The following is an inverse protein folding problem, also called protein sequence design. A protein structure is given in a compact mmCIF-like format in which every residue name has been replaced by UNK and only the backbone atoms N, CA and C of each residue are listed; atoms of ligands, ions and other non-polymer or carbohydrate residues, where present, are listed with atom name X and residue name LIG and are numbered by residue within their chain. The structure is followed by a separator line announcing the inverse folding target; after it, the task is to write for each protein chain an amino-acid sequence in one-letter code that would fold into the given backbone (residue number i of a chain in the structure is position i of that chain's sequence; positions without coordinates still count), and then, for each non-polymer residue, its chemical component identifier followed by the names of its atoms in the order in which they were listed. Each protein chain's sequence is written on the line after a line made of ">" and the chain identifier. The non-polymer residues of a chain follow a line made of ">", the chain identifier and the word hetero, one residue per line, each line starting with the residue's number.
data_IF_115119001810
#
_entry.id   IF_115119001810
#
_cell.length_a   1.000
_cell.length_b   1.000
_cell.length_c   1.000
_cell.angle_alpha   90.00
_cell.angle_beta   90.00
_cell.angle_gamma   90.00
#
_symmetry.space_group_name_H-M   'P 1'
#
loop_
_entity.id
_entity.type
_entity.pdbx_description
1 polymer ?
#
# COMPACT_ATOMS: atom_id res chain seq x y z
N UNK A 1 5.40 -42.29 10.08
CA UNK A 1 4.75 -43.01 10.69
C UNK A 1 4.28 -43.73 12.26
N UNK A 2 2.93 -43.21 12.63
CA UNK A 2 2.76 -43.74 13.74
C UNK A 2 0.76 -43.96 14.01
N UNK A 3 0.78 -44.77 14.14
CA UNK A 3 -0.53 -45.16 13.44
C UNK A 3 -1.09 -45.06 15.32
N UNK A 4 -2.18 -44.12 15.24
CA UNK A 4 -2.38 -43.59 16.52
C UNK A 4 -4.16 -44.21 16.25
N UNK A 5 -4.23 -45.66 17.03
CA UNK A 5 -5.48 -46.53 17.51
C UNK A 5 -6.96 -45.82 17.76
N UNK A 6 -7.75 -45.87 16.65
CA UNK A 6 -8.98 -44.85 18.14
C UNK A 6 -9.83 -45.96 18.51
N UNK A 7 -10.18 -45.22 19.88
CA UNK A 7 -11.10 -46.37 20.36
C UNK A 7 -12.65 -46.56 19.94
N UNK A 8 -12.94 -48.34 20.08
CA UNK A 8 -14.03 -49.16 19.32
C UNK A 8 -15.27 -48.44 19.81
N UNK A 9 -16.53 -48.25 19.26
CA UNK A 9 -17.75 -48.15 19.82
C UNK A 9 -18.17 -49.29 20.38
N UNK A 10 -18.21 -49.21 22.53
CA UNK A 10 -19.26 -50.55 22.63
C UNK A 10 -20.50 -50.66 22.62
N UNK A 11 -21.13 -51.61 22.68
CA UNK A 11 -22.61 -51.80 22.48
C UNK A 11 -23.18 -51.62 23.51
N UNK A 12 -23.75 -50.16 23.47
CA UNK A 12 -24.32 -49.21 24.32
C UNK A 12 -26.13 -50.18 23.94
N UNK A 13 -26.47 -50.83 24.87
CA UNK A 13 -27.90 -51.58 24.88
C UNK A 13 -29.09 -50.03 24.70
N UNK A 14 -29.64 -50.15 23.49
CA UNK A 14 -31.26 -49.17 22.85
C UNK A 14 -32.28 -50.14 23.47
N UNK A 15 -32.13 -49.94 24.67
CA UNK A 15 -33.60 -49.73 25.17
C UNK A 15 -34.68 -49.42 24.34
N UNK A 16 -35.23 -49.99 24.16
CA UNK A 16 -36.80 -48.69 23.18
C UNK A 16 -37.10 -47.92 24.13
N UNK A 17 -37.40 -46.67 23.80
CA UNK A 17 -37.90 -45.30 24.54
C UNK A 17 -39.61 -46.49 24.54
N UNK A 18 -39.73 -46.58 26.33
CA UNK A 18 -41.16 -46.58 26.57
C UNK A 18 -42.24 -45.64 25.42
N UNK A 19 -43.09 -46.03 24.40
CA UNK A 19 -44.26 -45.68 24.22
C UNK A 19 -44.97 -45.11 25.15
N UNK A 20 -44.93 -44.65 25.85
CA UNK A 20 -45.88 -43.43 26.91
C UNK A 20 -46.77 -42.43 25.80
N UNK A 21 -47.73 -42.50 26.15
CA UNK A 21 -48.46 -41.69 25.24
C UNK A 21 -48.49 -40.29 25.81
N UNK A 22 -47.35 -39.87 25.37
CA UNK A 22 -47.10 -38.01 26.00
C UNK A 22 -48.27 -37.48 25.52
N UNK A 23 -48.63 -36.39 26.38
CA UNK A 23 -49.53 -36.05 26.78
C UNK A 23 -49.55 -34.21 25.62
N UNK A 24 -50.49 -34.05 25.18
CA UNK A 24 -50.04 -32.62 25.00
C UNK A 24 -49.59 -31.66 24.97
N UNK A 25 -49.88 -31.59 25.96
CA UNK A 25 -48.82 -30.52 27.07
C UNK A 25 -47.29 -30.14 27.31
N UNK A 26 -46.85 -31.89 27.55
CA UNK A 26 -45.34 -31.98 27.20
C UNK A 26 -45.15 -31.70 25.73
N UNK A 27 -45.91 -32.15 24.28
CA UNK A 27 -45.35 -31.64 23.28
C UNK A 27 -45.49 -30.30 23.04
N UNK A 28 -45.99 -29.34 23.13
CA UNK A 28 -46.23 -27.80 23.61
C UNK A 28 -45.31 -27.64 24.15
N UNK A 29 -44.62 -28.44 25.55
CA UNK A 29 -43.82 -27.78 26.04
C UNK A 29 -42.26 -27.56 25.43
N UNK A 30 -42.17 -28.98 24.80
CA UNK A 30 -40.96 -29.29 24.11
C UNK A 30 -40.75 -28.55 22.43
N UNK A 31 -42.25 -28.25 21.87
CA UNK A 31 -42.53 -26.68 20.76
C UNK A 31 -41.85 -25.75 21.50
N UNK A 32 -41.85 -25.45 22.54
CA UNK A 32 -41.83 -24.19 23.06
C UNK A 32 -39.95 -23.98 23.30
N UNK A 33 -40.09 -25.10 23.81
CA UNK A 33 -38.09 -25.32 24.21
C UNK A 33 -37.27 -25.17 23.16
N UNK A 34 -37.51 -25.74 21.79
CA UNK A 34 -37.13 -26.10 20.29
C UNK A 34 -36.80 -25.08 19.75
N UNK A 35 -38.08 -24.17 19.84
CA UNK A 35 -38.60 -22.79 19.04
C UNK A 35 -37.41 -21.52 20.15
N UNK A 36 -37.46 -21.60 21.28
CA UNK A 36 -36.62 -20.70 22.30
C UNK A 36 -35.32 -20.94 21.52
N UNK A 37 -34.65 -21.97 21.36
CA UNK A 37 -33.65 -22.57 21.48
C UNK A 37 -32.97 -22.28 19.92
N UNK A 38 -33.77 -22.90 18.92
CA UNK A 38 -33.30 -21.99 17.57
C UNK A 38 -33.57 -20.22 17.74
N UNK A 39 -34.44 -19.58 18.31
CA UNK A 39 -34.08 -18.15 18.25
C UNK A 39 -33.06 -18.28 19.16
N UNK A 40 -32.02 -18.75 20.52
CA UNK A 40 -31.08 -18.16 20.85
C UNK A 40 -30.08 -18.41 20.02
N UNK A 41 -30.39 -19.80 18.92
CA UNK A 41 -29.15 -19.76 17.84
C UNK A 41 -29.20 -18.50 17.31
N UNK A 42 -30.08 -18.22 16.42
CA UNK A 42 -30.20 -16.51 15.75
C UNK A 42 -29.81 -15.86 16.50
N UNK A 43 -29.99 -15.42 17.91
CA UNK A 43 -29.62 -14.06 18.37
C UNK A 43 -27.81 -14.55 18.33
N UNK A 44 -27.36 -15.54 19.12
CA UNK A 44 -26.17 -15.69 18.99
C UNK A 44 -25.49 -15.90 17.73
N UNK A 45 -25.78 -15.76 16.83
CA UNK A 45 -25.07 -15.97 15.48
C UNK A 45 -25.03 -14.18 14.89
N UNK A 46 -26.07 -14.04 15.30
CA UNK A 46 -26.67 -12.44 14.93
C UNK A 46 -25.62 -11.65 15.45
N UNK A 47 -25.53 -12.28 16.99
CA UNK A 47 -24.53 -11.31 17.52
C UNK A 47 -23.07 -11.27 17.81
N UNK A 48 -22.41 -12.58 17.21
CA UNK A 48 -21.39 -12.84 16.41
C UNK A 48 -21.26 -11.77 15.20
N UNK A 49 -21.47 -12.21 14.36
CA UNK A 49 -22.16 -11.47 13.13
C UNK A 49 -21.53 -10.06 13.41
N UNK A 50 -22.29 -9.44 14.23
CA UNK A 50 -22.49 -7.72 14.61
C UNK A 50 -20.58 -7.64 15.58
N UNK A 51 -20.85 -8.26 15.69
CA UNK A 51 -19.14 -8.54 16.46
C UNK A 51 -18.51 -7.92 15.74
N UNK A 52 -17.63 -8.78 14.88
CA UNK A 52 -16.87 -8.84 13.29
C UNK A 52 -17.45 -7.89 12.85
N UNK A 53 -18.40 -7.14 12.06
CA UNK A 53 -18.85 -5.84 11.62
C UNK A 53 -18.53 -4.83 12.60
N UNK A 54 -18.49 -4.98 13.53
CA UNK A 54 -18.24 -3.76 14.33
C UNK A 54 -16.69 -2.93 14.79
N UNK A 55 -16.21 -4.75 14.63
CA UNK A 55 -14.63 -4.56 15.10
C UNK A 55 -14.13 -4.03 13.14
N UNK A 56 -14.30 -4.94 12.15
CA UNK A 56 -14.59 -4.10 10.94
C UNK A 56 -14.50 -2.71 10.62
N UNK A 57 -15.62 -2.26 11.05
CA UNK A 57 -15.66 -0.52 11.27
C UNK A 57 -15.51 0.33 11.94
N UNK A 58 -14.62 -0.38 13.28
CA UNK A 58 -13.87 0.45 14.07
C UNK A 58 -12.70 0.30 13.78
N UNK A 59 -11.77 -0.31 12.59
CA UNK A 59 -10.33 -0.60 12.03
C UNK A 59 -10.81 0.83 10.72
N UNK A 60 -12.26 0.29 10.15
CA UNK A 60 -12.32 1.93 8.90
C UNK A 60 -12.53 2.61 9.57
N UNK A 61 -13.31 2.97 10.51
CA UNK A 61 -13.38 4.84 11.07
C UNK A 61 -12.08 5.02 11.89
N UNK A 62 -10.96 4.35 12.48
CA UNK A 62 -10.01 4.45 12.85
C UNK A 62 -8.74 4.76 11.63
N UNK A 63 -8.49 4.33 10.64
CA UNK A 63 -8.02 4.40 9.09
C UNK A 63 -8.33 5.94 8.57
N UNK A 64 -9.82 6.11 8.61
CA UNK A 64 -10.73 7.48 8.05
C UNK A 64 -9.78 8.78 8.76
N UNK A 65 -10.16 7.99 9.94
CA UNK A 65 -9.90 9.47 11.46
C UNK A 65 -8.55 9.68 10.93
N UNK A 66 -7.22 8.63 11.05
CA UNK A 66 -6.24 9.00 10.29
C UNK A 66 -5.85 9.37 9.08
N UNK A 67 -6.69 9.17 8.41
CA UNK A 67 -6.10 9.79 7.03
C UNK A 67 -6.60 10.79 7.21
N UNK A 68 -7.89 11.54 7.54
CA UNK A 68 -8.58 12.97 7.84
C UNK A 68 -7.47 14.02 8.58
N UNK A 69 -6.77 13.36 10.21
CA UNK A 69 -6.06 13.89 11.04
C UNK A 69 -4.97 13.92 10.17
N UNK A 70 -4.23 13.36 9.81
CA UNK A 70 -2.77 13.88 8.41
C UNK A 70 -3.23 14.67 7.53
N UNK A 71 -4.32 14.81 6.77
CA UNK A 71 -4.61 15.19 5.55
C UNK A 71 -4.43 16.88 6.25
N UNK A 72 -5.02 17.45 7.56
CA UNK A 72 -5.44 18.19 8.72
C UNK A 72 -4.36 18.86 8.84
N UNK A 73 -3.34 18.24 9.48
CA UNK A 73 -2.12 18.79 10.25
C UNK A 73 -1.33 18.76 8.47
N UNK A 74 -1.24 18.09 7.59
CA UNK A 74 -0.60 18.41 6.04
C UNK A 74 -1.04 20.04 5.68
N UNK A 75 -2.24 20.36 5.53
CA UNK A 75 -2.93 21.94 5.22
C UNK A 75 -2.54 22.67 6.68
N UNK A 76 -2.53 22.41 7.44
CA UNK A 76 -1.69 23.20 7.96
C UNK A 76 -0.39 23.31 8.01
N UNK A 77 0.23 22.33 8.10
CA UNK A 77 1.78 23.01 7.26
C UNK A 77 1.84 23.46 6.54
N UNK A 78 1.17 23.19 5.27
CA UNK A 78 1.00 24.22 4.02
C UNK A 78 0.59 25.52 4.28
N UNK A 79 -0.13 25.24 5.00
CA UNK A 79 -0.93 26.96 5.63
C UNK A 79 0.00 28.06 6.18
N UNK A 80 0.95 27.43 7.32
CA UNK A 80 1.89 28.06 7.98
C UNK A 80 3.21 28.07 7.67
N UNK A 81 3.81 26.90 7.08
CA UNK A 81 4.83 26.35 6.14
C UNK A 81 5.34 27.08 5.21
N UNK A 82 4.12 27.35 4.29
CA UNK A 82 4.66 27.68 2.87
C UNK A 82 5.57 29.10 3.24
N UNK A 83 4.66 29.96 3.88
CA UNK A 83 4.94 31.63 4.08
C UNK A 83 6.90 31.47 4.67
N UNK A 84 6.86 30.17 5.41
CA UNK A 84 8.07 30.41 6.32
C UNK A 84 9.19 29.67 5.58
N UNK A 85 8.81 28.33 4.56
CA UNK A 85 9.90 27.86 3.76
C UNK A 85 10.02 28.80 2.42
N UNK A 86 8.94 30.16 1.91
CA UNK A 86 9.39 31.03 1.13
C UNK A 86 10.27 32.21 1.64
N UNK A 87 10.03 32.67 2.99
CA UNK A 87 10.98 33.05 3.49
C UNK A 87 12.32 32.64 3.89
N UNK A 88 12.98 31.38 3.70
CA UNK A 88 13.63 30.63 4.36
C UNK A 88 14.29 29.55 3.04
N UNK A 89 13.99 29.33 2.07
CA UNK A 89 14.12 28.65 1.06
C UNK A 89 15.05 29.16 0.49
N UNK A 90 15.73 30.08 0.86
CA UNK A 90 16.63 31.11 0.26
C UNK A 90 18.26 31.11 1.98
N UNK A 91 17.87 30.69 2.73
CA UNK A 91 18.73 30.37 4.08
C UNK A 91 18.61 29.36 5.16
N UNK A 92 17.85 28.55 4.98
CA UNK A 92 17.93 27.27 6.26
C UNK A 92 17.18 25.92 6.51
N UNK A 93 17.55 25.17 7.31
CA UNK A 93 17.36 24.12 7.41
C UNK A 93 15.75 23.74 7.67
N UNK A 94 15.28 24.50 7.90
CA UNK A 94 13.67 24.04 8.63
C UNK A 94 13.02 24.19 7.43
N UNK A 95 12.84 24.78 5.88
CA UNK A 95 12.35 24.77 4.70
C UNK A 95 12.06 23.08 4.72
N UNK A 96 13.36 22.29 5.02
CA UNK A 96 13.65 21.04 5.01
C UNK A 96 12.39 19.84 5.63
N UNK A 97 12.96 20.78 7.08
CA UNK A 97 11.91 19.65 8.17
C UNK A 97 10.09 19.61 7.69
N UNK A 98 9.98 21.25 7.38
CA UNK A 98 8.51 21.27 6.56
C UNK A 98 8.32 20.56 5.08
N UNK A 99 8.79 20.63 4.09
CA UNK A 99 9.17 19.41 2.80
C UNK A 99 8.86 18.31 3.60
N UNK A 100 9.70 17.50 4.42
CA UNK A 100 9.73 16.35 5.06
C UNK A 100 8.14 16.18 5.47
N UNK A 101 8.25 16.48 7.01
CA UNK A 101 6.64 16.80 7.69
C UNK A 101 5.75 16.84 6.52
N UNK A 102 5.71 17.37 5.33
CA UNK A 102 4.31 17.73 4.40
C UNK A 102 4.16 16.10 3.83
N UNK A 103 5.38 15.83 3.20
CA UNK A 103 5.66 14.38 2.41
C UNK A 103 5.26 13.01 3.01
N UNK A 104 5.60 13.26 4.59
CA UNK A 104 5.70 12.30 5.71
C UNK A 104 4.24 11.96 6.28
N UNK A 105 3.32 13.29 6.50
CA UNK A 105 1.82 13.21 6.18
C UNK A 105 0.98 12.65 5.27
N UNK A 106 1.93 13.35 3.79
CA UNK A 106 0.74 12.66 2.53
C UNK A 106 0.91 11.41 2.17
N UNK A 107 2.41 10.50 2.62
CA UNK A 107 2.22 9.37 2.60
C UNK A 107 1.16 8.67 3.89
N UNK A 108 1.41 8.62 4.84
CA UNK A 108 0.64 8.71 5.72
C UNK A 108 -1.15 8.93 5.48
N UNK A 109 -1.70 9.44 4.90
CA UNK A 109 -3.05 9.96 5.12
C UNK A 109 -3.22 9.08 3.26
N UNK A 110 -2.52 8.76 2.54
CA UNK A 110 -2.51 8.10 1.44
C UNK A 110 -2.80 6.63 1.47
N UNK A 111 -1.74 6.15 2.54
CA UNK A 111 -2.00 4.57 3.13
C UNK A 111 -3.16 4.41 3.84
N UNK A 112 -3.48 5.66 4.47
CA UNK A 112 -4.67 5.27 5.52
C UNK A 112 -6.08 4.97 4.33
N UNK A 113 -6.12 6.03 3.63
CA UNK A 113 -6.73 6.06 2.48
C UNK A 113 -6.95 4.74 1.74
N UNK A 114 -6.00 4.00 1.32
CA UNK A 114 -5.88 3.05 0.35
C UNK A 114 -6.08 1.62 1.35
N UNK A 115 -5.59 1.44 2.56
CA UNK A 115 -5.77 0.54 3.53
C UNK A 115 -7.66 0.70 4.17
N UNK A 116 -8.08 1.35 3.65
CA UNK A 116 -9.32 1.98 4.31
C UNK A 116 -10.72 1.82 3.16
N UNK A 117 -9.72 1.59 1.54
CA UNK A 117 -10.54 0.98 1.04
C UNK A 117 -10.26 -0.01 -0.03
N UNK A 118 -9.56 -0.86 1.12
CA UNK A 118 -9.34 -2.65 1.19
C UNK A 118 -7.92 -3.23 0.53
N UNK A 119 -6.89 -2.13 0.45
CA UNK A 119 -5.81 -2.37 -0.38
C UNK A 119 -5.38 -3.50 0.53
N UNK A 120 -4.38 -4.31 0.48
CA UNK A 120 -3.74 -5.21 1.14
C UNK A 120 -2.68 -4.47 1.81
N UNK A 121 -2.22 -4.54 3.26
CA UNK A 121 -1.74 -4.02 3.63
C UNK A 121 0.57 -4.70 3.12
N UNK A 122 0.40 -5.16 2.54
CA UNK A 122 1.64 -5.92 1.49
C UNK A 122 2.15 -4.62 0.75
N UNK A 123 0.96 -3.99 0.06
CA UNK A 123 1.02 -2.53 -0.96
C UNK A 123 1.86 -1.62 -0.14
N UNK A 124 1.23 -0.92 0.93
CA UNK A 124 1.71 0.09 1.93
C UNK A 124 3.28 -0.11 1.55
N UNK A 125 3.49 -1.34 2.77
CA UNK A 125 4.88 -1.63 3.31
C UNK A 125 5.66 -2.41 2.13
N UNK A 126 5.44 -2.55 0.70
CA UNK A 126 6.41 -2.46 -0.18
C UNK A 126 6.36 -1.42 -0.84
N UNK A 127 5.68 -0.75 -0.74
CA UNK A 127 5.85 0.91 -1.54
C UNK A 127 7.17 1.10 -0.23
N UNK A 128 6.90 1.35 1.19
CA UNK A 128 7.75 2.02 2.13
C UNK A 128 8.60 1.10 2.04
N UNK A 129 9.15 0.47 1.72
CA UNK A 129 10.44 -0.81 1.70
C UNK A 129 11.29 -0.04 0.28
N UNK A 130 10.53 -0.08 -0.75
CA UNK A 130 10.95 0.60 -2.26
C UNK A 130 11.49 1.98 -1.59
N UNK A 131 10.48 2.62 -1.40
CA UNK A 131 10.76 4.12 -1.34
C UNK A 131 12.53 4.23 -0.03
N UNK A 132 12.50 3.74 0.80
CA UNK A 132 13.37 3.22 1.68
C UNK A 132 15.06 2.81 1.02
N UNK A 133 14.21 2.44 -0.38
CA UNK A 133 15.83 1.64 -0.75
C UNK A 133 16.15 2.50 -1.57
N UNK A 134 15.26 3.27 -2.01
CA UNK A 134 15.25 4.48 -3.46
C UNK A 134 15.79 5.63 -2.65
N UNK A 135 15.45 5.47 -1.63
CA UNK A 135 16.28 7.01 -0.73
C UNK A 135 17.43 7.26 -0.20
N UNK A 136 17.90 5.73 0.61
CA UNK A 136 19.13 5.54 1.00
C UNK A 136 20.09 5.42 -0.33
N UNK A 137 19.44 4.57 -1.16
CA UNK A 137 20.63 4.75 -2.17
C UNK A 137 20.98 6.27 -3.18
N UNK A 138 19.63 7.22 -3.27
CA UNK A 138 20.34 8.10 -3.28
C UNK A 138 21.48 9.24 -2.85
N UNK A 139 20.55 8.52 -1.08
CA UNK A 139 21.56 9.72 -0.17
C UNK A 139 22.97 9.33 -0.08
N UNK A 140 23.20 7.92 -0.19
CA UNK A 140 24.62 7.31 -0.49
C UNK A 140 25.28 8.12 -1.37
N UNK A 141 24.52 8.08 -2.44
CA UNK A 141 25.19 7.99 -3.76
C UNK A 141 25.76 9.78 -3.95
N UNK A 142 24.62 10.63 -3.09
CA UNK A 142 25.17 11.83 -3.75
C UNK A 142 25.75 11.99 -2.62
N UNK A 143 25.85 11.34 -1.39
CA UNK A 143 27.05 11.84 0.38
C UNK A 143 28.22 11.52 -0.30
N UNK A 144 28.07 10.49 -0.68
CA UNK A 144 29.91 9.83 -1.49
C UNK A 144 30.59 10.77 -2.22
N UNK A 145 29.77 11.29 -3.36
CA UNK A 145 30.26 12.30 -4.31
C UNK A 145 31.02 11.42 -5.45
N UNK A 146 30.94 10.22 -5.23
CA UNK A 146 31.24 9.30 -6.10
C UNK A 146 31.10 9.12 -7.68
N UNK A 147 30.13 10.14 -8.20
CA UNK A 147 29.71 11.07 -9.36
C UNK A 147 30.70 11.97 -9.71
N UNK A 148 30.62 12.55 -8.98
CA UNK A 148 31.68 14.30 -8.93
C UNK A 148 33.07 13.40 -8.98
N UNK A 149 33.78 12.68 -8.29
CA UNK A 149 34.91 12.04 -8.24
C UNK A 149 35.15 11.12 -9.13
N UNK A 150 34.60 10.37 -9.63
CA UNK A 150 34.43 9.70 -10.93
C UNK A 150 34.49 10.41 -12.45
N UNK A 151 33.55 11.36 -11.94
CA UNK A 151 33.38 12.41 -13.32
C UNK A 151 35.26 13.44 -13.83
N UNK A 152 35.93 13.38 -12.50
CA UNK A 152 36.54 14.56 -12.19
C UNK A 152 37.74 12.93 -12.15
N UNK A 153 37.61 11.97 -12.18
CA UNK A 153 38.84 11.16 -12.64
C UNK A 153 38.69 10.97 -14.01
N UNK A 154 37.92 10.81 -14.61
CA UNK A 154 37.65 10.47 -16.17
C UNK A 154 37.93 11.78 -16.93
N UNK A 155 37.81 12.64 -16.59
CA UNK A 155 38.11 14.14 -17.30
C UNK A 155 39.80 14.05 -17.17
N UNK A 156 40.43 14.02 -15.94
CA UNK A 156 41.83 13.95 -15.79
C UNK A 156 42.34 12.72 -16.94
N UNK A 157 41.93 11.46 -16.97
CA UNK A 157 42.22 10.31 -17.61
C UNK A 157 42.36 10.45 -19.06
N UNK A 158 41.76 11.51 -19.27
CA UNK A 158 41.04 11.81 -20.87
C UNK A 158 41.90 12.67 -21.44
N UNK A 159 41.87 13.87 -20.36
CA UNK A 159 43.13 15.06 -20.82
C UNK A 159 44.51 14.12 -20.55
N UNK A 160 44.89 13.28 -19.60
CA UNK A 160 46.33 12.96 -20.03
C UNK A 160 46.55 12.10 -21.37
N UNK A 161 45.42 10.87 -21.55
CA UNK A 161 45.46 9.56 -22.79
C UNK A 161 45.10 10.62 -24.25
N UNK A 162 44.43 11.11 -24.30
CA UNK A 162 43.90 11.53 -25.41
C UNK A 162 43.93 13.33 -25.74
N UNK A 163 44.28 14.03 -24.74
CA UNK A 163 44.96 15.22 -24.86
C UNK A 163 42.92 15.49 -25.00
N UNK A 164 42.37 15.68 -24.70
CA UNK A 164 41.12 16.54 -24.22
C UNK A 164 41.11 17.86 -23.77
N UNK A 165 40.43 18.53 -24.07
CA UNK A 165 40.71 19.88 -24.05
C UNK A 165 39.66 20.34 -23.63
N UNK A 166 39.09 20.40 -22.25
CA UNK A 166 37.87 20.53 -21.44
C UNK A 166 38.16 21.87 -21.11
N UNK A 167 36.69 22.69 -20.85
CA UNK A 167 36.84 24.00 -19.92
C UNK A 167 37.12 23.87 -18.87
N UNK A 168 38.18 24.64 -18.45
CA UNK A 168 38.98 24.72 -17.12
C UNK A 168 37.46 25.08 -16.14
N UNK A 169 37.58 23.88 -15.05
CA UNK A 169 36.62 24.06 -14.05
C UNK A 169 35.03 23.68 -14.47
N UNK A 170 34.98 22.85 -15.62
CA UNK A 170 33.79 22.35 -16.01
C UNK A 170 33.98 20.53 -16.24
N UNK A 171 35.13 20.26 -16.08
CA UNK A 171 35.93 18.88 -17.24
C UNK A 171 34.73 17.61 -16.20
N UNK A 172 34.18 17.97 -14.90
CA UNK A 172 33.87 17.04 -14.14
C UNK A 172 32.34 17.10 -14.74
N UNK A 173 31.97 18.33 -14.97
CA UNK A 173 30.74 18.55 -15.59
C UNK A 173 30.19 18.36 -16.89
N UNK A 174 30.99 18.10 -17.87
CA UNK A 174 31.01 17.97 -18.76
C UNK A 174 31.41 16.28 -18.96
N UNK A 175 32.18 15.49 -18.34
CA UNK A 175 32.27 14.38 -18.04
C UNK A 175 30.79 13.71 -17.95
N UNK A 176 30.70 14.35 -16.58
CA UNK A 176 29.43 13.65 -15.81
C UNK A 176 27.95 13.03 -16.70
N UNK A 177 27.96 14.91 -17.81
CA UNK A 177 26.45 14.85 -18.54
C UNK A 177 26.87 14.12 -19.85
N UNK A 178 28.22 13.92 -20.04
CA UNK A 178 28.32 12.62 -21.24
C UNK A 178 27.77 11.30 -20.86
N UNK A 179 28.40 11.20 -19.50
CA UNK A 179 28.34 9.72 -19.21
C UNK A 179 27.22 9.26 -18.67
N UNK A 180 26.31 10.33 -18.35
CA UNK A 180 24.59 10.19 -18.06
C UNK A 180 23.74 10.36 -19.35
N UNK A 181 24.04 10.95 -20.51
CA UNK A 181 23.47 10.50 -21.57
C UNK A 181 23.75 9.50 -22.03
N UNK A 182 24.91 9.26 -22.35
CA UNK A 182 25.25 7.74 -22.64
C UNK A 182 24.58 6.85 -22.18
N UNK A 183 24.20 6.38 -20.64
CA UNK A 183 23.30 5.52 -19.73
C UNK A 183 21.83 5.91 -20.13
N UNK A 184 21.57 7.06 -20.31
CA UNK A 184 20.04 7.45 -20.41
C UNK A 184 19.66 6.67 -22.00
N UNK A 185 21.21 6.78 -23.12
CA UNK A 185 20.68 6.40 -24.33
C UNK A 185 20.42 4.91 -24.23
N UNK A 186 21.48 4.24 -23.46
CA UNK A 186 21.02 2.94 -23.59
C UNK A 186 20.01 2.34 -22.25
N UNK A 187 19.77 2.76 -21.48
CA UNK A 187 18.59 2.75 -20.80
C UNK A 187 17.13 2.68 -21.71
N UNK A 188 17.19 3.71 -21.90
CA UNK A 188 15.62 4.25 -23.50
C UNK A 188 15.56 3.14 -24.83
N UNK A 189 16.81 3.13 -24.94
CA UNK A 189 17.25 1.79 -25.98
C UNK A 189 16.52 0.21 -25.44
N UNK A 190 17.11 0.20 -24.23
CA UNK A 190 16.60 -1.56 -23.14
C UNK A 190 15.14 -1.14 -23.57
N UNK A 191 14.45 0.01 -22.61
CA UNK A 191 12.86 -0.31 -22.62
C UNK A 191 11.97 0.38 -23.88
N UNK A 192 12.52 0.85 -25.15
CA UNK A 192 12.00 1.06 -25.98
C UNK A 192 11.88 -0.68 -26.59
N UNK A 193 13.04 -1.57 -26.52
CA UNK A 193 12.95 -2.53 -27.01
C UNK A 193 12.35 -3.53 -26.14
N UNK A 194 11.88 -3.52 -25.06
CA UNK A 194 11.46 -4.18 -23.99
C UNK A 194 9.75 -3.84 -24.04
N UNK A 195 9.50 -2.85 -24.05
CA UNK A 195 7.72 -2.63 -24.51
C UNK A 195 7.51 -2.93 -25.54
N UNK A 196 8.66 -2.78 -26.87
CA UNK A 196 7.95 -2.47 -28.11
C UNK A 196 7.00 -1.53 -28.52
N UNK A 197 7.13 0.03 -28.33
CA UNK A 197 5.92 0.86 -28.42
C UNK A 197 6.20 0.93 -30.10
N UNK A 198 5.63 1.86 -30.64
CA UNK A 198 5.52 2.57 -31.63
C UNK A 198 6.60 3.19 -32.37
N UNK A 199 7.89 3.26 -33.43
CA UNK A 199 9.29 4.38 -33.62
C UNK A 199 8.58 5.57 -33.03
N UNK A 200 7.61 6.18 -32.99
CA UNK A 200 7.59 7.75 -32.26
C UNK A 200 7.48 7.60 -30.67
N UNK A 201 6.93 6.40 -30.23
CA UNK A 201 7.14 6.34 -28.71
C UNK A 201 8.95 5.61 -28.19
N UNK A 202 9.00 4.72 -29.63
CA UNK A 202 10.54 4.45 -28.73
C UNK A 202 11.47 5.86 -28.98
N UNK A 203 11.54 6.89 -29.89
CA UNK A 203 12.25 7.81 -29.98
C UNK A 203 11.91 8.53 -28.73
N UNK A 204 10.51 8.76 -28.47
CA UNK A 204 10.59 9.64 -26.76
C UNK A 204 10.99 9.33 -26.10
N UNK A 205 11.03 7.97 -26.20
CA UNK A 205 11.55 7.34 -24.43
C UNK A 205 13.25 7.46 -24.34
N UNK A 206 13.94 6.89 -25.80
CA UNK A 206 15.07 7.62 -25.76
C UNK A 206 15.88 8.89 -25.57
N UNK A 207 14.98 10.01 -25.77
CA UNK A 207 15.70 11.05 -25.54
C UNK A 207 14.78 11.60 -24.24
N UNK A 208 13.70 11.20 -23.61
CA UNK A 208 13.71 11.63 -21.76
C UNK A 208 14.65 11.00 -21.32
N UNK A 209 15.07 9.50 -21.75
CA UNK A 209 15.89 8.96 -21.05
C UNK A 209 16.92 9.50 -20.62
N UNK A 210 17.70 9.95 -22.07
CA UNK A 210 19.06 10.82 -22.27
C UNK A 210 19.10 12.00 -21.80
N UNK A 211 17.85 12.82 -21.78
CA UNK A 211 17.89 13.91 -20.97
C UNK A 211 17.70 14.17 -19.49
N UNK A 212 17.01 13.33 -19.16
CA UNK A 212 16.77 12.61 -17.32
C UNK A 212 18.04 12.86 -16.86
N UNK A 213 18.56 11.37 -17.63
CA UNK A 213 20.23 11.09 -16.61
C UNK A 213 21.36 12.06 -16.82
N UNK A 214 21.32 12.80 -17.85
CA UNK A 214 22.29 13.80 -18.04
C UNK A 214 22.10 14.87 -17.37
N UNK A 215 20.75 15.11 -16.89
CA UNK A 215 20.63 16.33 -16.09
C UNK A 215 20.82 15.31 -14.78
N UNK A 216 20.36 14.36 -14.30
CA UNK A 216 20.59 14.25 -12.62
C UNK A 216 22.36 14.07 -13.01
N UNK A 217 23.20 13.62 -13.84
CA UNK A 217 24.63 13.62 -13.81
C UNK A 217 25.36 14.55 -14.11
N UNK A 218 24.41 15.61 -14.65
CA UNK A 218 25.08 17.39 -14.04
C UNK A 218 24.46 17.65 -12.43
N UNK A 219 23.80 17.28 -12.38
CA UNK A 219 23.31 17.84 -11.23
C UNK A 219 24.15 17.05 -9.80
N UNK A 220 24.49 15.29 -9.90
CA UNK A 220 25.31 14.64 -9.28
C UNK A 220 26.81 14.94 -9.46
N UNK A 221 27.07 15.65 -10.64
CA UNK A 221 28.30 15.94 -10.82
C UNK A 221 29.07 17.08 -10.25
N UNK A 222 27.98 18.06 -10.58
CA UNK A 222 28.70 19.62 -10.97
C UNK A 222 28.74 20.06 -9.12
N UNK A 223 27.94 19.40 -8.26
CA UNK A 223 27.32 19.90 -6.98
C UNK A 223 27.97 19.33 -5.83
N UNK A 224 29.25 19.53 -4.71
CA UNK A 224 29.50 18.97 -4.04
C UNK A 224 28.29 19.11 -2.90
N UNK A 225 27.89 17.55 -2.75
CA UNK A 225 26.30 17.10 -1.68
C UNK A 225 27.28 16.78 0.05
N UNK A 226 27.22 17.37 0.65
CA UNK A 226 27.28 17.38 2.18
C UNK A 226 26.49 16.11 2.44
N UNK A 227 26.93 15.03 3.28
CA UNK A 227 25.95 14.19 3.93
C UNK A 227 24.59 14.51 4.63
N UNK A 228 24.89 15.66 4.86
CA UNK A 228 23.37 16.29 5.38
C UNK A 228 21.97 16.68 4.26
N UNK A 229 22.99 17.37 3.14
CA UNK A 229 22.17 17.50 2.24
C UNK A 229 21.85 16.71 1.43
N UNK A 230 22.40 15.41 0.76
CA UNK A 230 22.73 14.31 0.53
C UNK A 230 21.39 13.42 1.18
N UNK A 231 21.25 13.42 2.40
CA UNK A 231 20.04 12.94 3.27
C UNK A 231 18.90 13.19 3.60
N UNK A 232 19.19 14.75 3.71
CA UNK A 232 17.60 14.87 2.84
C UNK A 232 16.81 14.84 1.52
N UNK A 233 17.82 15.47 0.62
CA UNK A 233 17.35 14.72 -0.98
C UNK A 233 16.98 13.25 -0.80
N UNK A 234 17.98 12.46 -0.58
CA UNK A 234 17.27 10.76 -0.33
C UNK A 234 15.91 10.96 0.47
N UNK A 235 15.85 11.19 1.70
CA UNK A 235 14.55 11.34 2.18
C UNK A 235 13.04 11.33 1.60
N UNK A 236 13.56 13.05 1.06
CA UNK A 236 12.80 13.55 -0.58
C UNK A 236 12.08 12.53 -1.38
N UNK A 237 13.42 12.00 -1.65
CA UNK A 237 13.34 10.75 -3.42
C UNK A 237 12.39 9.65 -2.63
N UNK A 238 12.72 9.12 -1.53
CA UNK A 238 12.16 7.80 -0.91
C UNK A 238 10.75 8.02 -0.31
N UNK A 239 10.28 9.36 0.22
CA UNK A 239 8.84 9.76 0.31
C UNK A 239 8.22 9.94 -1.23
N UNK A 240 8.52 10.44 -1.46
CA UNK A 240 7.97 10.73 -2.88
C UNK A 240 8.33 9.11 -3.81
N UNK A 241 8.79 8.18 -3.92
CA UNK A 241 9.01 6.82 -4.43
C UNK A 241 8.32 5.83 -3.81
N UNK A 242 7.49 6.39 -2.18
CA UNK A 242 7.03 5.50 -1.73
C UNK A 242 5.42 6.03 -2.01
N UNK A 243 5.28 6.98 -2.37
CA UNK A 243 3.58 7.68 -2.71
C UNK A 243 3.60 7.36 -4.33
N UNK A 244 4.39 7.38 -5.35
CA UNK A 244 4.57 6.72 -6.86
C UNK A 244 4.28 5.40 -6.37
N UNK A 245 4.91 4.64 -5.46
CA UNK A 245 4.88 2.98 -5.32
C UNK A 245 2.99 2.61 -5.64
N UNK A 246 2.88 3.27 -4.53
CA UNK A 246 1.44 3.63 -3.65
C UNK A 246 0.27 3.57 -4.94
N UNK A 247 0.75 4.69 -5.32
CA UNK A 247 -0.16 4.97 -6.30
C UNK A 247 -0.45 4.19 -7.82
N UNK A 248 0.40 4.16 -8.17
CA UNK A 248 0.68 3.06 -9.11
C UNK A 248 0.12 1.79 -9.15
N UNK A 249 0.19 1.03 -7.59
CA UNK A 249 -0.42 -0.05 -7.46
C UNK A 249 -1.69 -0.31 -6.48
N UNK A 250 -2.19 1.07 -6.58
CA UNK A 250 -3.83 1.38 -6.26
C UNK A 250 -4.73 0.81 -6.99
N UNK A 251 -4.91 0.79 -8.67
CA UNK A 251 -5.77 0.45 -9.10
C UNK A 251 -6.06 -0.87 -9.19
N UNK A 252 -5.17 -1.93 -9.57
CA UNK A 252 -5.10 -3.35 -8.93
C UNK A 252 -5.07 -4.16 -7.82
N UNK A 253 -5.39 -3.22 -6.61
CA UNK A 253 -5.24 -3.70 -5.11
C UNK A 253 -6.42 -3.12 -4.54
N UNK A 254 -7.30 -2.38 -4.54
CA UNK A 254 -8.15 -2.09 -3.91
C UNK A 254 -9.60 -2.51 -4.32
N UNK A 255 -10.18 -2.99 -3.26
CA UNK A 255 -11.17 -3.52 -3.86
C UNK A 255 -12.61 -3.21 -3.01
N UNK A 256 -13.33 -1.78 -2.90
CA UNK A 256 -14.09 -1.10 -2.55
C UNK A 256 -15.81 -1.51 -1.97
N UNK A 257 -16.08 -2.80 -2.89
CA UNK A 257 -16.84 -2.94 -2.85
C UNK A 257 -16.57 -4.42 -2.10
N UNK A 258 -15.78 -5.12 -2.27
CA UNK A 258 -15.68 -6.69 -1.03
C UNK A 258 -15.92 -5.57 0.27
N UNK A 259 -14.64 -4.90 0.55
CA UNK A 259 -14.80 -4.22 1.80
C UNK A 259 -16.02 -4.03 2.05
N UNK A 260 -17.69 -3.44 1.22
CA UNK A 260 -18.58 -3.02 1.97
C UNK A 260 -19.38 -4.44 1.70
N UNK A 261 -19.06 -5.09 1.31
CA UNK A 261 -19.48 -6.53 1.53
C UNK A 261 -19.52 -7.45 2.83
N UNK A 262 -18.67 -6.88 3.47
CA UNK A 262 -18.53 -7.70 4.47
C UNK A 262 -19.17 -6.81 5.81
N UNK A 263 -19.11 -5.21 5.58
CA UNK A 263 -20.34 -4.64 6.33
C UNK A 263 -21.49 -5.03 6.58
N UNK A 264 -22.03 -6.23 6.01
CA UNK A 264 -23.41 -6.33 5.26
C UNK A 264 -23.26 -8.04 5.82
N UNK A 265 -24.33 -7.86 6.94
CA UNK A 265 -24.55 -9.17 7.16
C UNK A 265 -25.40 -10.30 6.71
N UNK A 266 -25.17 -10.97 5.97
CA UNK A 266 -25.36 -12.10 5.18
C UNK A 266 -25.77 -13.29 5.35
N UNK A 267 -25.09 -14.03 6.36
CA UNK A 267 -25.63 -14.92 7.00
C UNK A 267 -26.41 -14.96 7.83
N UNK A 268 -26.68 -14.05 8.48
CA UNK A 268 -28.05 -13.19 9.18
C UNK A 268 -29.35 -13.46 8.15
N UNK A 269 -29.13 -13.03 7.55
CA UNK A 269 -30.52 -12.68 6.60
C UNK A 269 -30.70 -13.83 5.37
N UNK A 270 -29.50 -14.70 4.78
CA UNK A 270 -29.85 -16.13 4.62
C UNK A 270 -30.57 -17.09 5.47
N UNK A 271 -30.27 -17.19 6.69
CA UNK A 271 -30.48 -17.72 7.62
C UNK A 271 -31.94 -17.73 8.39
N UNK A 272 -32.07 -16.36 8.34
CA UNK A 272 -34.26 -15.83 8.16
C UNK A 272 -34.53 -16.59 7.59
N UNK A 273 -34.50 -15.56 5.91
CA UNK A 273 -34.70 -15.62 5.00
C UNK A 273 -35.28 -17.53 4.81
N UNK A 274 -34.59 -18.51 5.13
CA UNK A 274 -34.79 -19.79 4.92
C UNK A 274 -35.63 -20.33 5.98
N UNK A 275 -35.63 -19.91 7.27
CA UNK A 275 -36.31 -20.06 8.14
C UNK A 275 -37.69 -19.07 8.36
N UNK A 276 -38.01 -18.27 7.27
CA UNK A 276 -39.23 -17.83 6.83
C UNK A 276 -39.64 -18.85 5.65
N UNK A 277 -39.00 -19.13 5.19
CA UNK A 277 -39.48 -19.59 3.60
C UNK A 277 -40.12 -21.08 4.34
N UNK A 278 -39.11 -22.06 5.04
CA UNK A 278 -39.65 -23.05 5.88
C UNK A 278 -40.82 -22.71 6.74
N UNK A 279 -40.92 -21.76 7.28
CA UNK A 279 -42.50 -21.65 8.46
C UNK A 279 -43.21 -21.60 7.47
N UNK A 280 -43.15 -21.02 6.15
CA UNK A 280 -44.47 -20.49 5.25
C UNK A 280 -44.75 -21.74 4.42
N UNK A 281 -43.99 -22.56 4.16
CA UNK A 281 -43.99 -23.47 3.54
C UNK A 281 -45.43 -24.45 4.73
N UNK A 282 -44.67 -24.50 6.02
CA UNK A 282 -45.95 -25.35 6.98
C UNK A 282 -47.07 -24.62 7.55
N UNK A 283 -47.46 -23.35 7.45
CA UNK A 283 -48.56 -22.41 7.48
C UNK A 283 -49.38 -22.88 6.39
N UNK A 284 -48.69 -23.00 4.43
CA UNK A 284 -49.84 -23.20 3.26
C UNK A 284 -49.45 -24.62 2.50
N UNK A 285 -50.03 -25.66 3.73
CA UNK A 285 -49.25 -26.62 3.19
C UNK A 285 -50.36 -27.21 1.63
N UNK A 286 -50.69 -26.51 0.92
CA UNK A 286 -51.80 -26.80 -0.14
C UNK A 286 -51.99 -25.60 -1.63
N UNK A 287 -51.10 -25.38 -2.01
CA UNK A 287 -50.61 -24.20 -3.50
C UNK A 287 -50.07 -25.50 -4.43
N UNK A 288 -50.98 -26.25 -4.47
CA UNK A 288 -51.00 -27.13 -5.95
C UNK A 288 -52.33 -26.89 -6.73
#
# INVERSE_FOLDING_TARGET
>A
METTSAPGPGPGSSTPPDDEVRGLRDQARRLREAALALLRAHVELARAEFSEIADELKSLLGLIGLGVAAAFWAALLLLVGLPLFLGEWLFGSIAWGILHGLLALAVLAVAAVLLALGAPGRVVWRGGAAGVVVGLAIALGLGSNVSRDGATALARWGTETYGWALPAGWEHVVVGVGVGALLGLLLGLVVAIWRRPGAGAAVGAVILAVLALALVAWFAGGIAFSWRGAGAIGLTAGLVGWLAAMGLAAPGSVDPEKRMRRLYPRTTIETARETMAWVRALIRPGGR
#
